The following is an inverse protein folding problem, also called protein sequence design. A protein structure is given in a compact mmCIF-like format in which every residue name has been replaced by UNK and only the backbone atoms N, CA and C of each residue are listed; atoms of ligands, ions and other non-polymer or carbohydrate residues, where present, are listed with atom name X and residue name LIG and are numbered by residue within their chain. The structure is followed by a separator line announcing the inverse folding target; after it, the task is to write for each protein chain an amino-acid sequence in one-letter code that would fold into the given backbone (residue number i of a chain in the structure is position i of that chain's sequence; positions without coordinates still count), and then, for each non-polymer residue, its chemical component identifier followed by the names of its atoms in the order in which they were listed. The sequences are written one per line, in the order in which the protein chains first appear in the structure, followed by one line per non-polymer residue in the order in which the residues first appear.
data_IF_595278634837
#
_entry.id   IF_595278634837
#
_cell.length_a   1.000
_cell.length_b   1.000
_cell.length_c   1.000
_cell.angle_alpha   90.00
_cell.angle_beta   90.00
_cell.angle_gamma   90.00
#
_symmetry.space_group_name_H-M   'P 1'
#
loop_
_entity.id
_entity.type
_entity.pdbx_description
1 polymer ?
#
# COMPACT_ATOMS: atom_id res chain seq x y z
N UNK A 1 17.43 -1.79 -11.19
CA UNK A 1 16.57 -1.31 -9.84
C UNK A 1 16.36 -2.37 -8.83
N UNK A 2 17.08 -2.00 -7.86
CA UNK A 2 16.42 -3.59 -6.91
C UNK A 2 14.68 -3.27 -6.49
N UNK A 3 14.13 -5.02 -5.81
CA UNK A 3 12.79 -5.01 -5.10
C UNK A 3 13.07 -4.03 -3.65
N UNK A 4 11.97 -3.63 -3.08
CA UNK A 4 12.27 -3.22 -1.73
C UNK A 4 12.05 -4.61 -0.78
N UNK A 5 12.38 -4.74 0.31
CA UNK A 5 11.99 -5.34 0.98
C UNK A 5 10.80 -4.90 2.07
N UNK A 6 10.19 -5.53 3.11
CA UNK A 6 9.15 -5.22 3.51
C UNK A 6 9.05 -4.19 4.24
N UNK A 7 10.34 -4.03 5.01
CA UNK A 7 10.53 -2.62 6.08
C UNK A 7 10.57 -1.19 5.13
N UNK A 8 10.98 -1.65 3.61
CA UNK A 8 11.23 -0.39 2.40
C UNK A 8 9.75 -0.39 1.95
N UNK A 9 8.73 -1.25 2.08
CA UNK A 9 7.40 -1.18 1.20
C UNK A 9 6.80 -0.39 2.38
N UNK A 10 6.76 -1.10 3.24
CA UNK A 10 6.04 -0.16 4.90
C UNK A 10 6.62 1.28 4.78
N UNK A 11 8.09 1.57 4.94
CA UNK A 11 7.94 3.11 4.91
C UNK A 11 7.46 4.08 3.58
N UNK A 12 7.64 3.34 2.51
CA UNK A 12 6.85 3.92 1.57
C UNK A 12 5.32 4.31 1.41
N UNK A 13 4.61 3.45 2.41
CA UNK A 13 3.17 3.78 2.70
C UNK A 13 3.19 4.80 3.96
N UNK A 14 3.60 4.86 4.35
CA UNK A 14 4.28 5.53 5.76
C UNK A 14 4.42 6.99 5.34
N UNK A 15 4.84 7.23 4.00
CA UNK A 15 4.82 8.26 3.49
C UNK A 15 3.83 9.14 3.26
N UNK A 16 2.99 7.78 2.72
CA UNK A 16 1.55 8.02 2.15
C UNK A 16 0.79 8.74 3.66
N UNK A 17 0.77 8.16 4.75
CA UNK A 17 -0.11 8.12 6.02
C UNK A 17 0.30 9.60 6.15
N UNK A 18 1.54 9.79 6.17
CA UNK A 18 2.44 11.34 7.06
C UNK A 18 1.54 12.49 5.97
N UNK A 19 1.93 12.13 4.50
CA UNK A 19 1.30 13.27 3.69
C UNK A 19 -0.23 14.01 3.60
N UNK A 20 -1.02 12.35 3.79
CA UNK A 20 -2.49 12.24 3.62
C UNK A 20 -3.59 12.28 4.63
N UNK A 21 -2.75 11.67 5.83
CA UNK A 21 -3.99 11.20 7.34
C UNK A 21 -4.47 10.10 6.68
N UNK A 22 -4.06 9.65 5.57
CA UNK A 22 -4.54 8.29 5.24
C UNK A 22 -3.56 6.65 5.84
N UNK A 23 -4.50 5.82 6.74
CA UNK A 23 -3.39 4.95 7.24
C UNK A 23 -3.00 3.63 6.44
N UNK A 24 -2.02 2.91 6.56
CA UNK A 24 -2.25 1.50 6.41
C UNK A 24 -1.71 0.34 6.99
N UNK A 25 -2.86 -0.33 7.45
CA UNK A 25 -2.38 -1.36 8.25
C UNK A 25 -1.16 -2.49 8.42
N UNK A 26 -0.83 -2.99 9.14
CA UNK A 26 0.50 -3.49 9.37
C UNK A 26 0.11 -4.65 8.26
N UNK A 27 -1.40 -5.10 8.49
CA UNK A 27 -1.21 -6.55 7.40
C UNK A 27 -1.57 -6.18 5.79
N UNK A 28 -1.80 -4.73 6.26
CA UNK A 28 -2.45 -4.28 4.03
C UNK A 28 -0.82 -3.95 3.61
N UNK A 29 0.42 -3.48 4.19
CA UNK A 29 1.91 -3.59 3.93
C UNK A 29 2.09 -5.38 3.98
N UNK A 30 1.95 -6.00 4.64
CA UNK A 30 2.65 -7.25 4.50
C UNK A 30 1.77 -8.24 2.72
N UNK A 31 0.09 -8.08 3.06
CA UNK A 31 -0.25 -8.76 1.79
C UNK A 31 0.38 -7.58 0.38
N UNK A 32 0.74 -6.28 0.43
CA UNK A 32 0.92 -5.78 -0.32
C UNK A 32 2.49 -6.24 -0.86
N UNK A 33 3.05 -6.39 0.07
CA UNK A 33 4.52 -6.94 -0.16
C UNK A 33 4.37 -8.37 -0.90
N UNK A 34 3.31 -9.24 -0.39
CA UNK A 34 3.62 -10.81 -0.89
C UNK A 34 2.88 -10.77 -2.34
N UNK A 35 2.16 -9.70 -2.62
CA UNK A 35 1.68 -9.71 -3.91
C UNK A 35 2.43 -9.49 -4.83
N UNK A 36 3.31 -8.35 -4.50
CA UNK A 36 4.09 -7.59 -5.17
C UNK A 36 5.86 -8.39 -5.14
N UNK A 37 5.95 -8.79 -4.88
CA UNK A 37 7.31 -9.76 -4.05
C UNK A 37 8.50 -7.98 -3.96
N UNK A 38 7.83 -7.23 -3.50
CA UNK A 38 8.62 -5.65 -3.64
C UNK A 38 8.90 -4.99 -4.77
N UNK A 39 8.97 -5.43 -6.15
CA UNK A 39 8.79 -4.98 -7.22
C UNK A 39 8.29 -3.43 -7.40
N UNK A 40 9.44 -2.21 -7.13
CA UNK A 40 8.67 -0.56 -7.11
C UNK A 40 7.62 -0.38 -7.79
N UNK A 41 7.59 -0.64 -9.37
CA UNK A 41 6.28 -0.84 -10.14
C UNK A 41 4.94 -1.18 -9.51
N UNK A 42 5.01 -2.61 -9.32
CA UNK A 42 4.07 -2.72 -8.61
C UNK A 42 3.21 -2.61 -7.14
N UNK A 43 4.21 -2.28 -6.78
CA UNK A 43 4.14 -1.77 -5.27
C UNK A 43 3.12 -0.29 -5.63
N UNK A 44 3.57 0.69 -6.49
CA UNK A 44 3.26 2.01 -6.59
C UNK A 44 1.91 1.58 -7.37
N UNK A 45 2.03 0.88 -8.31
CA UNK A 45 0.49 0.15 -8.85
C UNK A 45 -0.81 0.13 -8.00
N UNK A 46 -0.14 -0.66 -7.51
CA UNK A 46 -1.35 -1.64 -6.50
C UNK A 46 -1.68 -0.33 -4.87
N UNK A 47 -1.12 0.34 -4.65
CA UNK A 47 -1.34 1.70 -3.64
C UNK A 47 -1.92 2.35 -4.25
N UNK A 48 -1.76 3.08 -5.97
CA UNK A 48 -2.67 3.90 -6.15
C UNK A 48 -3.45 3.58 -6.66
N UNK A 49 -4.00 2.37 -7.19
CA UNK A 49 -5.30 1.69 -7.21
C UNK A 49 -6.34 1.79 -6.08
N UNK A 50 -5.67 1.31 -5.27
CA UNK A 50 -6.17 1.35 -3.72
C UNK A 50 -6.67 2.83 -3.25
N UNK A 51 -5.67 4.18 -3.49
CA UNK A 51 -6.17 5.04 -2.12
C UNK A 51 -6.48 6.01 -3.89
N UNK A 52 -6.40 6.22 -4.96
CA UNK A 52 -6.92 6.79 -5.84
C UNK A 52 -8.44 6.68 -6.48
N UNK A 53 -8.51 5.13 -6.37
CA UNK A 53 -9.91 4.28 -7.04
C UNK A 53 -10.84 3.77 -5.87
N UNK A 54 -9.88 3.17 -5.37
CA UNK A 54 -11.59 2.25 -4.21
C UNK A 54 -11.37 2.63 -3.42
N UNK A 55 -11.08 3.78 -2.26
CA UNK A 55 -10.83 4.04 -1.21
C UNK A 55 -10.76 5.78 -1.04
N UNK A 56 -10.99 6.23 -1.75
CA UNK A 56 -11.07 7.85 -1.59
C UNK A 56 -10.87 8.66 -1.26
N UNK A 57 -11.81 8.29 -0.19
CA UNK A 57 -11.91 8.52 1.92
C UNK A 57 -10.74 8.57 2.42
N UNK A 58 -10.15 9.18 2.51
CA UNK A 58 -8.65 9.39 3.41
C UNK A 58 -9.06 9.15 4.97
N UNK A 59 -10.33 9.10 5.31
CA UNK A 59 -10.74 9.21 6.84
C UNK A 59 -10.76 7.49 7.07
N UNK A 60 -10.85 6.76 5.75
CA UNK A 60 -11.04 5.23 5.95
C UNK A 60 -9.24 4.41 5.79
N UNK A 61 -9.06 3.89 6.89
CA UNK A 61 -7.82 2.51 6.95
C UNK A 61 -7.70 2.07 5.64
N UNK A 62 -6.61 1.96 5.08
CA UNK A 62 -6.67 0.93 4.04
C UNK A 62 -6.26 -0.71 4.93
N UNK A 63 -6.84 -1.41 5.04
CA UNK A 63 -6.64 -2.83 5.43
C UNK A 63 -6.27 -3.91 4.71
N UNK A 64 -6.10 -5.14 4.66
CA UNK A 64 -5.93 -6.31 3.59
C UNK A 64 -6.63 -6.24 2.40
N UNK A 65 -8.30 -6.38 3.28
CA UNK A 65 -9.07 -6.41 1.93
C UNK A 65 -9.57 -5.68 1.25
N UNK A 66 -8.66 -4.39 1.24
CA UNK A 66 -8.46 -3.29 0.09
C UNK A 66 -7.81 -4.03 -0.79
N UNK A 67 -6.55 -4.42 0.06
CA UNK A 67 -5.43 -4.52 -0.71
C UNK A 67 -5.81 -6.14 -1.93
N UNK A 68 -6.30 -6.89 -1.35
CA UNK A 68 -6.73 -7.79 -1.74
C UNK A 68 -7.83 -7.81 -3.25
N UNK A 69 -8.84 -7.03 -2.83
CA UNK A 69 -9.56 -6.54 -3.85
C UNK A 69 -9.25 -5.88 -4.91
N UNK A 70 -7.91 -5.23 -4.86
CA UNK A 70 -7.38 -4.33 -5.74
C UNK A 70 -6.44 -5.04 -6.44
N UNK A 71 -5.93 -6.41 -6.53
CA UNK A 71 -5.09 -7.23 -7.30
C UNK A 71 -5.62 -7.40 -8.71
#
# INVERSE_FOLDING_TARGET
MRNFNLAEVGELYQQHTAATGQIFTPEAIETAYDLTQGQPWLVNALAKEVVEKMVKDRSITITKEHILTAK
#
